data_IF_316442594860
#
_entry.id   IF_316442594860
#
_cell.length_a   1.000
_cell.length_b   1.000
_cell.length_c   1.000
_cell.angle_alpha   90.00
_cell.angle_beta   90.00
_cell.angle_gamma   90.00
#
_symmetry.space_group_name_H-M   'P 1'
#
loop_
_entity.id
_entity.type
_entity.pdbx_description
1 polymer ?
#
# COMPACT_ATOMS: atom_id res chain seq x y z
N UNK A 1 7.65 -9.85 17.62
CA UNK A 1 6.60 -10.26 18.26
C UNK A 1 5.41 -9.70 17.95
N UNK A 2 5.58 -8.37 16.86
CA UNK A 2 4.32 -7.23 16.95
C UNK A 2 3.73 -7.13 15.28
N UNK A 3 4.34 -7.91 14.48
CA UNK A 3 2.95 -8.33 13.42
C UNK A 3 1.65 -9.24 13.60
N UNK A 4 1.78 -9.61 14.33
CA UNK A 4 0.82 -10.62 14.96
C UNK A 4 -0.40 -9.94 15.49
N UNK A 5 0.20 -8.55 16.23
CA UNK A 5 -0.81 -7.80 17.20
C UNK A 5 -1.49 -6.98 16.01
N UNK A 6 -0.43 -6.32 14.74
CA UNK A 6 -1.15 -5.59 14.12
C UNK A 6 -2.46 -6.63 12.75
N UNK A 7 -2.02 -7.66 12.61
CA UNK A 7 -3.07 -8.82 12.15
C UNK A 7 -4.45 -8.29 12.77
N UNK A 8 -4.44 -8.75 13.94
CA UNK A 8 -5.59 -8.54 15.13
C UNK A 8 -6.28 -7.10 14.67
N UNK A 9 -5.90 -5.99 14.68
CA UNK A 9 -6.48 -4.73 14.16
C UNK A 9 -8.35 -4.96 13.59
N UNK A 10 -8.74 -4.00 14.12
CA UNK A 10 -10.21 -4.10 13.61
C UNK A 10 -10.23 -4.00 12.09
N UNK A 11 -9.17 -2.77 11.87
CA UNK A 11 -9.26 -2.78 9.92
C UNK A 11 -8.94 -4.15 9.07
N UNK A 12 -8.01 -4.90 9.98
CA UNK A 12 -7.92 -6.42 9.02
C UNK A 12 -9.12 -7.11 8.85
N UNK A 13 -9.44 -7.41 10.33
CA UNK A 13 -10.74 -7.93 10.05
C UNK A 13 -11.91 -7.38 9.20
N UNK A 14 -12.04 -6.25 9.30
CA UNK A 14 -13.05 -5.32 8.09
C UNK A 14 -13.24 -5.35 6.86
N UNK A 15 -11.75 -5.42 6.87
CA UNK A 15 -11.22 -6.22 5.15
C UNK A 15 -11.45 -7.40 4.42
N UNK A 16 -11.13 -8.30 5.81
CA UNK A 16 -11.49 -9.79 5.66
C UNK A 16 -12.69 -9.99 5.35
N UNK A 17 -13.91 -9.78 6.13
CA UNK A 17 -15.36 -9.93 5.93
C UNK A 17 -15.81 -8.77 4.91
N UNK A 18 -16.81 -9.10 3.77
CA UNK A 18 -17.44 -8.79 2.98
C UNK A 18 -18.35 -7.41 3.30
N UNK A 19 -17.58 -6.17 3.45
CA UNK A 19 -18.33 -4.96 3.41
C UNK A 19 -19.15 -4.80 3.36
N UNK A 20 -20.42 -5.00 4.00
CA UNK A 20 -21.76 -4.09 3.34
C UNK A 20 -21.96 -2.59 3.60
N UNK A 21 -23.14 -1.79 3.43
CA UNK A 21 -23.27 -0.32 3.42
C UNK A 21 -22.79 0.51 4.05
N UNK A 22 -22.91 -0.15 5.62
CA UNK A 22 -22.40 0.18 6.99
C UNK A 22 -21.13 0.95 7.41
N UNK A 23 -20.30 0.38 6.29
CA UNK A 23 -18.79 0.60 5.97
C UNK A 23 -17.94 1.89 6.72
N UNK A 24 -18.67 3.08 6.16
CA UNK A 24 -17.61 4.15 6.59
C UNK A 24 -17.05 4.48 7.61
N UNK A 25 -18.23 4.23 9.38
CA UNK A 25 -17.65 5.15 10.14
C UNK A 25 -17.00 3.36 11.09
N UNK A 26 -17.25 2.19 10.65
CA UNK A 26 -16.35 1.42 11.59
C UNK A 26 -15.17 1.18 10.36
N UNK A 27 -15.09 1.73 9.05
CA UNK A 27 -13.66 1.27 8.59
C UNK A 27 -12.95 2.72 9.02
N UNK A 28 -13.36 3.62 9.33
CA UNK A 28 -13.02 5.14 10.01
C UNK A 28 -12.02 4.58 11.15
N UNK A 29 -13.27 4.17 12.07
CA UNK A 29 -12.26 3.45 13.50
C UNK A 29 -11.51 2.82 13.32
N UNK A 30 -11.81 1.59 12.50
CA UNK A 30 -10.57 0.50 11.95
C UNK A 30 -9.34 1.37 12.01
N UNK A 31 -9.37 2.51 10.77
CA UNK A 31 -7.98 3.07 9.99
C UNK A 31 -7.72 3.54 11.97
N UNK A 32 -8.17 4.57 12.26
CA UNK A 32 -7.77 5.19 13.59
C UNK A 32 -7.02 4.36 14.66
N UNK A 33 -7.77 3.16 14.88
CA UNK A 33 -7.05 2.05 15.77
C UNK A 33 -5.60 1.71 15.11
N UNK A 34 -5.65 1.31 14.05
CA UNK A 34 -4.78 0.73 13.01
C UNK A 34 -3.43 1.24 13.21
N UNK A 35 -3.39 3.12 12.83
CA UNK A 35 -2.59 3.99 12.90
C UNK A 35 -1.90 4.32 14.36
N UNK A 36 -3.18 4.00 15.11
CA UNK A 36 -2.35 4.21 16.78
C UNK A 36 -1.02 3.00 17.05
N UNK A 37 -2.03 1.82 16.59
CA UNK A 37 -0.78 0.63 16.59
C UNK A 37 0.32 0.70 15.91
N UNK A 38 0.36 0.98 14.70
CA UNK A 38 1.61 1.49 13.99
C UNK A 38 2.71 2.39 14.51
N UNK A 39 1.67 3.10 15.27
CA UNK A 39 2.53 4.75 16.08
C UNK A 39 3.57 3.95 17.07
N UNK A 40 2.88 2.77 17.68
CA UNK A 40 3.42 2.21 19.24
C UNK A 40 4.72 1.28 18.22
N UNK A 41 4.20 0.71 17.49
CA UNK A 41 5.15 -0.53 16.84
C UNK A 41 6.25 0.66 16.09
N UNK A 42 6.20 1.89 15.74
CA UNK A 42 6.97 2.73 14.96
C UNK A 42 8.07 3.37 16.23
N UNK A 43 7.08 3.75 17.17
CA UNK A 43 8.11 4.57 18.32
C UNK A 43 8.91 3.60 18.84
N UNK A 44 9.07 1.99 19.00
CA UNK A 44 10.06 1.43 19.50
C UNK A 44 11.44 1.50 19.16
N UNK A 45 12.70 1.84 20.23
CA UNK A 45 13.89 2.19 20.02
C UNK A 45 14.42 1.08 19.21
N UNK A 46 14.49 0.05 19.27
CA UNK A 46 15.03 -1.18 18.74
C UNK A 46 14.68 -2.45 17.36
N UNK A 47 13.66 -1.06 16.73
CA UNK A 47 13.11 -1.95 15.36
C UNK A 47 13.57 -1.34 14.58
N UNK A 48 14.22 -2.29 14.08
CA UNK A 48 15.30 -2.03 12.33
C UNK A 48 13.93 -2.36 11.69
N UNK A 49 13.59 -1.28 11.37
CA UNK A 49 12.34 -0.60 10.62
C UNK A 49 12.49 -1.07 8.85
N UNK A 50 13.92 -0.97 8.55
CA UNK A 50 14.13 -1.27 6.99
C UNK A 50 13.08 -2.12 6.33
N UNK A 51 12.96 -3.52 7.05
CA UNK A 51 12.24 -3.95 6.26
C UNK A 51 11.11 -3.87 5.72
N UNK A 52 10.22 -3.38 7.35
CA UNK A 52 9.26 -3.19 7.04
C UNK A 52 8.71 -1.31 6.05
N UNK A 53 9.53 -0.41 5.90
CA UNK A 53 9.89 0.52 5.14
C UNK A 53 9.80 -0.27 3.56
N UNK A 54 11.02 -0.74 3.32
CA UNK A 54 10.92 -1.26 1.81
C UNK A 54 10.15 -2.03 1.73
N UNK A 55 8.88 -3.04 2.14
CA UNK A 55 7.90 -3.75 2.27
C UNK A 55 6.86 -2.21 1.71
N UNK A 56 6.52 -1.27 2.25
CA UNK A 56 5.57 -0.20 2.27
C UNK A 56 5.99 0.46 0.67
N UNK A 57 7.30 0.82 0.74
CA UNK A 57 7.81 1.38 -0.63
C UNK A 57 7.57 0.70 -1.75
N UNK A 58 7.49 -0.97 -1.54
CA UNK A 58 7.38 -1.72 -3.13
C UNK A 58 6.11 -1.74 -3.30
N UNK A 59 4.87 -1.74 -2.09
CA UNK A 59 3.83 -1.56 -2.30
C UNK A 59 3.10 -0.38 -2.66
N UNK A 60 3.27 0.37 -2.18
CA UNK A 60 3.05 2.10 -2.90
C UNK A 60 3.97 1.95 -4.31
N UNK A 61 4.92 1.21 -4.85
CA UNK A 61 5.37 1.57 -5.73
C UNK A 61 4.36 0.42 -7.43
N UNK A 62 3.82 -0.37 -6.75
CA UNK A 62 3.25 -1.27 -7.29
C UNK A 62 1.57 -1.02 -7.26
N UNK A 63 0.89 -0.29 -6.37
CA UNK A 63 -0.24 0.36 -6.45
C UNK A 63 -0.67 1.31 -7.66
N UNK A 64 0.65 2.34 -7.53
CA UNK A 64 0.34 3.41 -8.23
C UNK A 64 1.05 2.72 -10.18
N UNK A 65 1.83 1.66 -10.35
CA UNK A 65 1.84 1.06 -11.47
C UNK A 65 0.36 0.83 -11.86
N UNK A 66 0.05 -0.37 -10.80
CA UNK A 66 -1.54 -0.77 -10.90
C UNK A 66 -2.50 0.51 -11.50
N UNK A 67 -2.61 1.62 -11.24
CA UNK A 67 -3.83 2.66 -10.97
C UNK A 67 -3.29 3.47 -12.45
N UNK A 68 -1.81 3.83 -12.73
CA UNK A 68 -1.43 3.91 -14.13
C UNK A 68 -1.47 3.01 -15.18
N UNK A 69 -1.13 1.65 -14.71
CA UNK A 69 -2.23 0.86 -16.14
C UNK A 69 -3.74 0.51 -16.24
N UNK A 70 -4.26 0.95 -14.87
CA UNK A 70 -5.53 1.10 -14.68
C UNK A 70 -6.13 2.39 -15.78
N UNK A 71 -5.84 3.63 -15.53
CA UNK A 71 -5.70 4.93 -16.44
C UNK A 71 -5.86 4.61 -18.10
N UNK A 72 -4.25 3.41 -18.41
CA UNK A 72 -4.02 3.37 -19.17
C UNK A 72 -5.38 2.45 -20.02
N UNK A 73 -6.00 1.50 -19.40
CA UNK A 73 -6.66 0.51 -19.92
C UNK A 73 -8.40 0.89 -20.26
N UNK A 74 -8.62 2.41 -19.78
CA UNK A 74 -10.14 2.96 -19.73
C UNK A 74 -9.72 4.31 -20.88
N UNK A 75 -9.06 4.32 -21.69
CA UNK A 75 -9.07 5.00 -22.49
C UNK A 75 -8.09 6.40 -22.80
N UNK A 76 -7.45 7.04 -21.12
CA UNK A 76 -6.63 8.05 -21.39
C UNK A 76 -5.75 7.93 -21.98
N UNK A 77 -5.49 8.18 -23.17
CA UNK A 77 -4.30 8.74 -23.98
C UNK A 77 -2.94 8.57 -23.55
N UNK A 78 -2.15 7.35 -23.86
CA UNK A 78 -0.68 7.47 -23.45
C UNK A 78 0.13 8.25 -23.33
N UNK A 79 0.67 8.58 -22.48
CA UNK A 79 2.17 9.92 -22.09
C UNK A 79 3.09 9.05 -23.18
N UNK A 80 3.46 9.47 -24.13
CA UNK A 80 4.50 8.91 -25.08
C UNK A 80 5.76 8.47 -24.33
N UNK A 81 6.12 8.77 -23.09
CA UNK A 81 7.15 8.24 -22.75
C UNK A 81 7.40 6.92 -22.21
N UNK A 82 6.84 6.34 -22.43
CA UNK A 82 6.82 4.41 -22.14
C UNK A 82 7.53 3.41 -23.00
N UNK A 83 8.26 4.66 -24.20
CA UNK A 83 8.48 2.80 -25.27
C UNK A 83 9.43 3.97 -25.69
N UNK A 84 10.68 4.02 -25.19
CA UNK A 84 12.05 3.47 -26.23
C UNK A 84 13.33 3.56 -24.92
N UNK A 85 13.58 2.03 -24.66
CA UNK A 85 15.46 2.37 -24.43
C UNK A 85 15.71 2.69 -25.62
N UNK A 86 16.71 3.79 -25.73
CA UNK A 86 17.73 4.21 -27.11
C UNK A 86 18.47 2.63 -26.91
N UNK A 87 18.53 2.02 -27.45
CA UNK A 87 19.39 1.07 -28.35
C UNK A 87 20.85 2.01 -28.06
N UNK A 88 21.75 1.58 -27.33
CA UNK A 88 22.73 1.60 -27.57
C UNK A 88 23.43 0.58 -28.54
N UNK A 89 23.57 1.32 -29.52
CA UNK A 89 24.22 0.78 -30.85
C UNK A 89 25.83 0.64 -30.55
N UNK A 90 26.41 -0.50 -29.78
CA UNK A 90 27.54 -0.73 -30.22
C UNK A 90 27.80 -1.32 -31.49
N UNK A 91 28.63 -0.10 -32.74
CA UNK A 91 29.73 0.03 -33.42
C UNK A 91 30.42 1.10 -33.77
#
# INVERSE_FOLDING_TARGET
>A
MLMNELLKTKLFNLLVEPSQESANQEMKSAYESFMEQLRKIVSQPETDYSEVFRMLNITRIELVSIKTLHQYGQGEKCPETCLYPKSISLC
#
